data_IF_409584723673
#
_entry.id   IF_409584723673
#
_cell.length_a   1.000
_cell.length_b   1.000
_cell.length_c   1.000
_cell.angle_alpha   90.00
_cell.angle_beta   90.00
_cell.angle_gamma   90.00
#
_symmetry.space_group_name_H-M   'P 1'
#
loop_
_entity.id
_entity.type
_entity.pdbx_description
1 polymer ?
#
# COMPACT_ATOMS: atom_id res chain seq x y z
N UNK A 1 47.42 2.01 52.95
CA UNK A 1 46.96 0.86 52.21
C UNK A 1 46.00 0.75 51.90
N UNK A 2 44.81 1.90 51.73
CA UNK A 2 43.59 1.93 51.68
C UNK A 2 43.49 3.44 50.88
N UNK A 3 43.51 3.28 49.04
CA UNK A 3 42.79 4.18 47.49
C UNK A 3 43.36 3.96 46.55
N UNK A 4 42.56 3.14 46.21
CA UNK A 4 42.47 2.34 44.69
C UNK A 4 41.63 1.33 44.87
N UNK A 5 40.12 1.28 44.66
CA UNK A 5 38.46 0.99 44.22
C UNK A 5 37.62 1.69 44.01
N UNK A 6 38.32 2.83 43.27
CA UNK A 6 36.56 3.62 43.09
C UNK A 6 36.58 4.02 41.68
N UNK A 7 37.58 3.96 40.74
CA UNK A 7 37.26 4.41 39.75
C UNK A 7 37.06 3.67 38.36
N UNK A 8 36.81 2.09 39.03
CA UNK A 8 36.51 1.01 37.72
C UNK A 8 35.10 1.17 37.52
N UNK A 9 34.26 1.59 38.50
CA UNK A 9 32.75 1.49 38.25
C UNK A 9 31.96 2.48 37.54
N UNK A 10 32.59 3.47 37.83
CA UNK A 10 31.93 4.91 36.80
C UNK A 10 32.21 4.84 35.21
N UNK A 11 32.99 4.01 34.71
CA UNK A 11 33.41 4.04 33.44
C UNK A 11 32.41 2.99 32.44
N UNK A 12 32.15 2.01 33.61
CA UNK A 12 31.40 1.03 32.65
C UNK A 12 29.82 1.23 32.55
N UNK A 13 29.29 2.38 33.69
CA UNK A 13 27.81 3.00 33.58
C UNK A 13 27.66 4.03 32.33
N UNK A 14 29.04 4.01 32.22
CA UNK A 14 29.04 5.39 31.61
C UNK A 14 28.75 4.80 29.78
N UNK A 15 29.10 3.72 30.08
CA UNK A 15 29.20 2.69 28.10
C UNK A 15 27.76 2.48 27.71
N UNK A 16 27.05 2.43 28.82
CA UNK A 16 25.82 1.55 28.83
C UNK A 16 24.54 2.37 28.40
N UNK A 17 25.17 3.76 28.26
CA UNK A 17 23.94 4.82 27.98
C UNK A 17 23.98 5.37 26.62
N UNK A 18 25.47 4.54 25.59
CA UNK A 18 24.98 5.18 24.18
C UNK A 18 24.51 4.45 23.71
N UNK A 19 24.36 3.14 23.50
CA UNK A 19 23.69 2.05 22.86
C UNK A 19 22.45 2.40 22.83
N UNK A 20 21.64 3.45 22.96
CA UNK A 20 19.93 3.32 22.61
C UNK A 20 19.41 4.61 22.09
N UNK A 21 19.94 4.80 20.98
CA UNK A 21 19.03 5.86 20.39
C UNK A 21 19.58 5.08 18.78
N UNK A 22 19.54 3.86 17.84
CA UNK A 22 19.01 3.55 16.86
C UNK A 22 17.85 4.38 16.67
N UNK A 23 17.86 5.39 15.85
CA UNK A 23 16.74 5.89 15.27
C UNK A 23 16.18 5.56 14.64
N UNK A 24 14.76 5.67 15.30
CA UNK A 24 13.26 4.80 14.26
C UNK A 24 14.07 5.32 12.94
N UNK A 25 14.31 4.00 11.83
CA UNK A 25 14.76 4.48 11.09
C UNK A 25 12.75 5.05 10.15
N UNK A 26 12.65 5.86 9.49
CA UNK A 26 11.53 6.47 8.92
C UNK A 26 11.12 5.75 7.97
N UNK A 27 10.07 5.20 7.78
CA UNK A 27 10.12 4.53 6.90
C UNK A 27 8.27 5.06 6.46
N UNK A 28 7.83 4.98 4.96
CA UNK A 28 6.83 5.44 4.56
C UNK A 28 5.87 3.84 5.07
N UNK A 29 4.57 3.96 5.83
CA UNK A 29 4.04 2.65 5.60
C UNK A 29 3.40 2.01 4.71
N UNK A 30 3.84 0.85 4.46
CA UNK A 30 3.09 0.61 3.60
C UNK A 30 1.59 -0.37 3.71
N UNK A 31 1.91 -0.73 4.54
CA UNK A 31 0.56 -1.96 5.49
C UNK A 31 1.27 -2.84 6.66
N UNK A 32 -0.21 -2.34 7.54
CA UNK A 32 0.10 -3.17 8.32
C UNK A 32 -0.39 -4.31 8.59
N UNK A 33 0.29 -5.04 8.55
CA UNK A 33 -0.45 -6.54 8.18
C UNK A 33 -0.94 -7.39 9.23
N UNK A 34 -2.21 -7.93 9.28
CA UNK A 34 -2.57 -8.73 10.57
C UNK A 34 -2.29 -10.50 10.38
N UNK A 35 -1.24 -11.22 10.88
CA UNK A 35 -1.40 -12.54 10.58
C UNK A 35 -2.68 -13.29 10.91
N UNK A 36 -3.79 -13.29 10.04
CA UNK A 36 -4.83 -14.13 10.11
C UNK A 36 -4.59 -15.75 9.54
N UNK A 37 -3.67 -16.21 9.54
CA UNK A 37 -3.33 -17.52 8.80
C UNK A 37 -3.54 -18.61 9.50
N UNK A 38 -3.47 -18.38 11.12
CA UNK A 38 -3.87 -19.22 11.72
C UNK A 38 -5.62 -18.80 11.76
N UNK A 39 -6.72 -19.70 11.17
CA UNK A 39 -7.83 -19.46 11.22
C UNK A 39 -8.59 -19.29 12.71
N UNK A 40 -7.75 -20.27 13.42
CA UNK A 40 -7.71 -19.39 14.88
C UNK A 40 -6.66 -18.28 15.19
N UNK A 41 -7.68 -17.25 14.88
CA UNK A 41 -6.79 -16.04 15.48
C UNK A 41 -6.43 -16.31 16.28
N UNK A 42 -4.83 -16.33 16.39
CA UNK A 42 -3.89 -16.51 18.06
C UNK A 42 -4.93 -15.41 18.55
N UNK A 43 -5.01 -15.48 19.58
CA UNK A 43 -6.19 -14.60 21.16
C UNK A 43 -4.65 -13.74 20.95
N UNK A 44 -3.24 -14.02 20.59
CA UNK A 44 -2.14 -12.91 20.04
C UNK A 44 -1.57 -12.73 19.24
N UNK A 45 -2.66 -12.20 17.84
CA UNK A 45 -2.76 -11.61 16.72
C UNK A 45 -1.49 -10.79 16.87
N UNK A 46 -0.59 -11.37 15.82
CA UNK A 46 0.82 -9.85 15.68
C UNK A 46 0.53 -9.49 14.56
N UNK A 47 0.73 -7.94 14.58
CA UNK A 47 0.78 -7.31 13.65
C UNK A 47 2.41 -7.38 12.87
N UNK A 48 2.44 -6.92 11.67
CA UNK A 48 3.32 -6.13 10.78
C UNK A 48 3.55 -5.74 10.03
N UNK A 49 4.13 -4.96 10.11
CA UNK A 49 4.40 -3.60 9.84
C UNK A 49 5.68 -3.36 8.26
N UNK A 50 5.22 -3.47 7.28
CA UNK A 50 5.83 -2.96 6.34
C UNK A 50 5.52 -2.13 5.77
N UNK A 51 6.95 -1.06 4.96
CA UNK A 51 7.05 0.31 4.57
C UNK A 51 8.33 0.10 3.71
N UNK A 52 8.26 1.03 3.25
CA UNK A 52 9.49 1.93 2.00
C UNK A 52 10.43 2.17 3.40
N UNK A 53 11.82 1.61 3.10
CA UNK A 53 12.97 2.48 4.02
C UNK A 53 13.41 3.20 3.15
N UNK A 54 13.19 4.66 3.59
CA UNK A 54 13.85 5.89 3.40
C UNK A 54 14.97 6.48 3.82
N UNK A 55 15.48 7.25 2.60
CA UNK A 55 16.55 7.74 3.47
C UNK A 55 16.93 9.04 3.00
N UNK A 56 17.18 10.19 4.01
CA UNK A 56 17.36 11.43 3.98
C UNK A 56 17.28 11.81 2.47
N UNK A 57 16.66 13.38 2.51
CA UNK A 57 16.52 14.42 1.92
C UNK A 57 15.09 14.17 0.78
N UNK A 58 15.70 15.26 -0.31
CA UNK A 58 14.84 14.83 -1.05
C UNK A 58 14.65 13.76 -2.40
N UNK A 59 15.67 13.23 -2.35
CA UNK A 59 15.99 12.15 -3.27
C UNK A 59 15.56 10.66 -2.11
N UNK A 60 14.88 10.77 -1.13
CA UNK A 60 14.68 9.48 -0.22
C UNK A 60 13.50 9.05 -0.69
N UNK A 61 12.91 8.79 -1.51
CA UNK A 61 11.80 8.36 -2.25
C UNK A 61 12.44 7.38 -3.37
N UNK A 62 13.25 7.51 -3.61
CA UNK A 62 14.43 6.51 -4.46
C UNK A 62 14.65 5.35 -3.34
N UNK A 63 13.86 4.58 -4.05
CA UNK A 63 14.76 3.06 -3.21
C UNK A 63 15.99 2.77 -3.24
N UNK A 64 16.97 2.99 -2.33
CA UNK A 64 18.04 3.04 -1.46
C UNK A 64 18.39 1.35 -0.55
N UNK A 65 17.33 1.23 0.10
CA UNK A 65 17.19 -0.21 0.70
C UNK A 65 16.30 -1.17 0.44
N UNK A 66 15.16 -0.42 0.53
CA UNK A 66 14.03 -1.72 -0.03
C UNK A 66 12.74 -1.58 0.87
N UNK A 67 12.07 -2.56 1.33
CA UNK A 67 11.24 -2.93 2.05
C UNK A 67 11.70 -2.64 3.82
N UNK A 68 11.03 -2.38 4.29
CA UNK A 68 11.18 -2.48 6.08
C UNK A 68 10.12 -3.24 6.69
N UNK A 69 10.47 -4.39 7.62
CA UNK A 69 9.35 -4.82 8.48
C UNK A 69 9.23 -4.61 9.85
N UNK A 70 8.64 -4.17 10.90
CA UNK A 70 8.11 -4.12 12.31
C UNK A 70 6.91 -5.30 12.74
N UNK A 71 7.26 -5.46 13.97
CA UNK A 71 6.39 -6.26 14.39
C UNK A 71 5.46 -5.85 15.90
N UNK A 72 4.56 -6.11 16.30
CA UNK A 72 3.97 -5.37 17.40
C UNK A 72 2.81 -6.75 17.22
N UNK A 73 2.22 -6.93 19.29
CA UNK A 73 1.14 -7.84 19.19
C UNK A 73 -0.15 -6.96 20.16
N UNK A 74 0.63 -5.23 20.24
CA UNK A 74 -1.06 -4.42 20.66
C UNK A 74 -0.87 -2.88 20.00
N UNK A 75 -0.17 -3.07 18.74
CA UNK A 75 0.41 -1.86 18.20
C UNK A 75 0.73 -0.53 18.78
N UNK A 76 1.01 -0.65 19.67
CA UNK A 76 1.71 0.39 20.82
C UNK A 76 3.52 0.10 20.68
N UNK A 77 3.43 -0.99 20.72
CA UNK A 77 5.12 -1.40 21.06
C UNK A 77 5.17 -2.29 19.88
N UNK A 78 6.32 -1.52 18.99
CA UNK A 78 7.27 -2.17 17.95
C UNK A 78 7.85 -3.02 18.04
N UNK A 79 8.49 -3.95 17.50
CA UNK A 79 10.03 -4.72 17.37
C UNK A 79 10.52 -4.45 15.61
N UNK A 80 11.45 -3.84 15.53
CA UNK A 80 11.77 -4.37 14.42
C UNK A 80 13.06 -5.45 13.60
N UNK A 81 12.42 -5.45 12.90
CA UNK A 81 12.25 -7.13 12.38
C UNK A 81 13.32 -7.30 11.18
N UNK A 82 13.82 -5.59 10.68
CA UNK A 82 15.10 -5.23 9.74
C UNK A 82 13.98 -5.62 8.35
N UNK A 83 15.04 -5.46 6.87
CA UNK A 83 14.74 -5.46 5.78
C UNK A 83 14.36 -6.81 5.65
N UNK A 84 12.94 -6.64 4.83
CA UNK A 84 12.24 -7.75 4.34
C UNK A 84 12.25 -7.59 3.09
N UNK A 85 12.58 -6.47 2.15
CA UNK A 85 12.95 -6.52 0.77
C UNK A 85 14.05 -6.31 0.45
N UNK A 86 15.23 -6.39 0.40
CA UNK A 86 16.25 -5.20 -0.13
C UNK A 86 16.52 -5.51 -1.59
N UNK A 87 16.64 -3.97 -2.39
CA UNK A 87 17.02 -3.76 -2.78
C UNK A 87 18.18 -4.23 -4.07
N UNK A 88 18.03 -4.81 -5.25
CA UNK A 88 19.17 -5.50 -5.88
C UNK A 88 20.94 -4.63 -5.61
N UNK A 89 21.50 -4.82 -6.06
CA UNK A 89 22.86 -4.00 -6.13
C UNK A 89 23.11 -3.23 -7.44
N UNK A 90 23.25 -1.86 -7.37
CA UNK A 90 23.06 -0.95 -8.84
C UNK A 90 24.00 -1.52 -9.67
N UNK A 91 23.51 -1.16 -11.05
CA UNK A 91 23.84 -1.89 -11.99
C UNK A 91 23.75 -3.27 -12.34
N UNK A 92 23.30 -4.18 -11.56
CA UNK A 92 22.67 -5.66 -11.53
C UNK A 92 21.50 -5.72 -12.73
N UNK A 93 21.21 -4.72 -13.07
CA UNK A 93 20.23 -5.19 -14.40
C UNK A 93 18.83 -5.93 -14.03
N UNK A 94 18.71 -5.88 -12.68
CA UNK A 94 17.44 -5.98 -11.68
C UNK A 94 16.36 -4.95 -11.76
N UNK A 95 15.01 -5.07 -12.13
CA UNK A 95 14.12 -4.29 -12.06
C UNK A 95 14.02 -3.64 -10.40
N UNK A 96 14.42 -4.14 -9.49
CA UNK A 96 14.48 -3.60 -8.23
C UNK A 96 15.81 -3.20 -7.95
N UNK A 97 16.66 -2.66 -8.93
CA UNK A 97 18.19 -2.21 -8.31
C UNK A 97 18.38 -0.73 -7.53
N UNK A 98 18.94 -0.53 -6.76
CA UNK A 98 19.18 0.15 -5.98
C UNK A 98 19.03 1.82 -7.34
N UNK A 99 18.12 2.72 -6.62
CA UNK A 99 17.74 4.10 -7.80
C UNK A 99 16.30 3.39 -8.05
N UNK A 100 15.86 2.17 -8.13
CA UNK A 100 14.29 1.86 -8.81
C UNK A 100 13.40 3.38 -8.00
N UNK A 101 12.50 3.02 -8.03
CA UNK A 101 10.82 3.20 -6.85
C UNK A 101 10.26 2.21 -6.93
N UNK A 102 10.40 1.88 -5.34
CA UNK A 102 9.70 1.35 -4.62
C UNK A 102 8.67 1.41 -3.40
N UNK A 103 6.87 1.36 -4.03
CA UNK A 103 5.89 2.26 -3.13
C UNK A 103 4.86 0.64 -3.29
N UNK A 104 4.56 1.57 -2.03
CA UNK A 104 3.04 0.66 -1.62
C UNK A 104 3.65 -0.86 -0.92
N UNK A 105 4.23 -1.14 -0.42
CA UNK A 105 4.39 -2.80 -0.11
C UNK A 105 3.29 -3.27 0.58
N UNK A 106 2.78 -4.56 0.07
CA UNK A 106 1.36 -5.12 0.19
C UNK A 106 1.98 -6.94 0.76
N UNK A 107 1.61 -7.09 1.63
CA UNK A 107 1.73 -8.56 1.95
C UNK A 107 0.85 -9.36 2.11
N UNK A 108 0.32 -10.54 1.54
CA UNK A 108 -1.37 -11.34 1.70
C UNK A 108 -0.02 -12.99 2.13
N UNK A 109 -0.64 -13.86 2.62
CA UNK A 109 -0.43 -14.99 2.77
C UNK A 109 -1.26 -15.80 1.68
N UNK A 110 -0.36 -16.69 1.05
CA UNK A 110 -0.93 -17.92 0.61
C UNK A 110 -1.35 -18.79 1.17
N UNK A 111 -2.33 -19.82 1.73
CA UNK A 111 -2.58 -20.63 2.99
C UNK A 111 -2.49 -21.90 1.50
N UNK A 112 -2.54 -21.73 0.52
CA UNK A 112 -2.20 -23.02 -0.40
C UNK A 112 -0.96 -23.82 -0.61
N UNK A 113 0.16 -22.45 -0.67
CA UNK A 113 1.56 -22.70 -0.70
C UNK A 113 1.91 -22.15 0.33
N UNK A 114 1.65 -22.08 1.59
CA UNK A 114 2.26 -21.71 2.92
C UNK A 114 2.93 -20.53 2.77
N UNK A 115 3.27 -19.65 1.48
CA UNK A 115 4.13 -18.36 1.04
C UNK A 115 3.41 -16.84 1.45
N UNK A 116 4.01 -16.24 1.93
CA UNK A 116 3.87 -14.84 2.18
C UNK A 116 4.54 -14.50 1.05
N UNK A 117 3.63 -13.63 0.19
CA UNK A 117 3.90 -13.09 -1.35
C UNK A 117 3.48 -10.89 -0.93
N UNK A 118 4.41 -11.26 -1.58
CA UNK A 118 4.64 -9.41 -1.71
C UNK A 118 4.36 -8.76 -2.71
N UNK A 119 3.38 -7.73 -3.00
CA UNK A 119 3.42 -6.93 -4.50
C UNK A 119 3.60 -5.32 -3.60
N UNK A 120 3.67 -4.67 -4.65
CA UNK A 120 4.23 -3.27 -4.81
C UNK A 120 4.53 -2.78 -6.21
N UNK A 121 4.35 -1.40 -6.09
CA UNK A 121 4.11 -0.57 -7.05
C UNK A 121 5.68 -0.20 -7.51
N UNK A 122 6.25 -0.59 -8.95
CA UNK A 122 7.54 -0.08 -9.14
C UNK A 122 7.91 0.42 -10.23
N UNK A 123 8.81 1.83 -10.06
CA UNK A 123 9.23 2.10 -11.46
C UNK A 123 10.84 2.08 -11.39
N UNK A 124 11.30 0.99 -12.68
CA UNK A 124 12.56 0.60 -13.41
C UNK A 124 13.33 1.96 -13.07
N UNK A 125 14.74 1.90 -12.44
CA UNK A 125 15.77 2.84 -12.50
C UNK A 125 15.97 4.00 -13.62
N UNK A 126 15.56 5.30 -13.46
CA UNK A 126 15.21 6.33 -14.50
C UNK A 126 13.94 6.24 -15.24
N UNK A 127 13.09 5.49 -14.80
CA UNK A 127 11.81 5.60 -15.80
C UNK A 127 10.76 6.84 -15.21
N UNK A 128 10.97 7.36 -14.28
CA UNK A 128 10.37 8.18 -13.27
C UNK A 128 9.11 7.33 -13.04
N UNK A 129 8.38 7.99 -13.27
CA UNK A 129 6.31 7.02 -13.11
C UNK A 129 5.40 6.95 -14.42
N UNK A 130 6.81 6.79 -15.41
CA UNK A 130 6.25 6.09 -16.65
C UNK A 130 6.14 4.73 -16.82
N UNK A 131 6.91 3.68 -16.15
CA UNK A 131 6.83 2.52 -16.20
C UNK A 131 5.50 1.78 -15.61
N UNK A 132 5.62 2.45 -14.77
CA UNK A 132 3.83 2.07 -14.05
C UNK A 132 3.73 0.48 -14.01
N UNK A 133 5.08 -0.07 -13.27
CA UNK A 133 5.23 -1.55 -13.06
C UNK A 133 4.44 -2.46 -11.83
N UNK A 134 4.02 -3.50 -11.35
CA UNK A 134 3.50 -4.30 -10.13
C UNK A 134 5.00 -5.15 -9.81
N UNK A 135 5.67 -5.01 -8.87
CA UNK A 135 6.72 -6.13 -9.01
C UNK A 135 6.33 -6.65 -7.37
N UNK A 136 6.21 -8.34 -7.66
CA UNK A 136 6.43 -9.30 -6.99
C UNK A 136 7.61 -10.00 -6.21
N UNK A 137 7.32 -10.19 -5.28
CA UNK A 137 8.16 -10.71 -4.47
C UNK A 137 7.98 -12.35 -2.89
N UNK A 138 8.29 -13.18 -2.81
CA UNK A 138 8.43 -14.48 -1.71
C UNK A 138 9.04 -14.44 -0.74
N UNK A 139 8.45 -15.04 -0.06
CA UNK A 139 9.32 -15.29 1.36
C UNK A 139 8.34 -16.85 1.99
N UNK A 140 9.22 -17.53 2.81
CA UNK A 140 8.99 -18.32 3.66
C UNK A 140 8.34 -18.48 4.90
N UNK A 141 8.88 -16.67 5.59
CA UNK A 141 8.75 -16.35 6.84
C UNK A 141 8.08 -14.94 6.14
N UNK A 142 6.99 -14.23 7.12
CA UNK A 142 6.63 -13.17 7.36
C UNK A 142 7.54 -11.80 7.36
N UNK A 143 8.22 -11.99 7.70
CA UNK A 143 9.38 -10.60 7.77
C UNK A 143 10.79 -11.11 6.84
N UNK A 144 10.45 -11.76 5.95
CA UNK A 144 11.41 -11.87 4.87
C UNK A 144 12.81 -13.11 5.30
N UNK A 145 13.62 -12.83 4.55
CA UNK A 145 13.77 -11.79 3.32
C UNK A 145 13.36 -12.60 2.34
N UNK A 146 12.45 -11.53 1.72
CA UNK A 146 11.80 -12.05 0.66
C UNK A 146 12.32 -11.82 -1.04
N UNK A 147 12.18 -12.99 -1.61
CA UNK A 147 12.72 -13.33 -2.90
C UNK A 147 11.81 -12.26 -3.88
N UNK A 148 12.84 -11.71 -5.02
CA UNK A 148 12.16 -10.74 -5.78
C UNK A 148 12.13 -12.32 -7.10
N UNK A 149 10.56 -12.10 -7.83
CA UNK A 149 10.31 -13.02 -8.73
C UNK A 149 10.49 -12.26 -10.25
N UNK A 150 9.29 -11.33 -10.39
CA UNK A 150 9.37 -10.64 -11.62
C UNK A 150 8.67 -9.18 -11.35
N UNK A 151 8.78 -8.48 -12.40
CA UNK A 151 7.76 -7.29 -12.45
C UNK A 151 7.25 -7.26 -14.00
N UNK A 152 6.20 -6.18 -14.06
CA UNK A 152 6.00 -5.59 -15.29
C UNK A 152 4.81 -4.86 -15.00
N UNK A 153 4.31 -4.57 -16.34
CA UNK A 153 2.82 -4.12 -16.69
C UNK A 153 1.76 -5.23 -16.26
N UNK A 154 0.64 -5.17 -16.04
CA UNK A 154 0.03 -6.41 -15.83
C UNK A 154 -1.36 -6.89 -16.79
N UNK A 155 -2.10 -7.62 -16.59
CA UNK A 155 -3.22 -8.10 -18.19
C UNK A 155 -2.55 -8.16 -19.04
N UNK A 156 -1.55 -8.32 -19.69
CA UNK A 156 -1.07 -8.12 -20.91
C UNK A 156 -2.35 -9.03 -22.03
N UNK A 157 -2.63 -8.33 -23.15
CA UNK A 157 -3.28 -9.37 -24.21
C UNK A 157 -5.06 -9.35 -23.71
N UNK A 158 -5.45 -9.11 -22.49
CA UNK A 158 -6.18 -9.13 -21.65
C UNK A 158 -7.37 -8.18 -21.83
N UNK A 159 -9.01 -8.03 -21.99
CA UNK A 159 -9.65 -6.73 -21.88
C UNK A 159 -10.40 -7.51 -20.67
N UNK A 160 -10.61 -6.33 -19.97
CA UNK A 160 -11.47 -5.50 -18.51
C UNK A 160 -12.58 -6.41 -18.69
N UNK A 161 -13.72 -7.05 -17.99
CA UNK A 161 -14.44 -7.34 -18.09
C UNK A 161 -15.70 -6.04 -18.60
N UNK A 162 -16.73 -6.74 -19.10
CA UNK A 162 -17.82 -5.67 -19.83
C UNK A 162 -17.32 -4.43 -20.41
N UNK A 163 -15.87 -4.85 -20.83
CA UNK A 163 -15.60 -3.64 -22.16
C UNK A 163 -16.42 -3.80 -23.34
N UNK A 164 -16.84 -2.76 -23.97
CA UNK A 164 -17.73 -2.89 -25.14
C UNK A 164 -16.88 -2.61 -26.46
N UNK A 165 -17.69 -3.83 -27.29
CA UNK A 165 -17.24 -4.08 -29.03
C UNK A 165 -16.77 -3.01 -29.35
N UNK A 166 -17.64 -1.72 -29.31
CA UNK A 166 -17.16 -0.66 -29.91
C UNK A 166 -15.76 0.27 -29.12
N UNK A 167 -15.75 -0.20 -28.15
CA UNK A 167 -14.56 0.57 -27.46
C UNK A 167 -12.68 -0.62 -28.33
N UNK A 168 -13.54 -1.96 -28.10
CA UNK A 168 -12.33 -2.94 -28.46
C UNK A 168 -11.36 -2.22 -30.02
N UNK A 169 -12.73 -2.00 -31.11
CA UNK A 169 -12.73 -1.81 -32.36
C UNK A 169 -12.17 -0.13 -32.27
N UNK A 170 -12.51 0.90 -31.74
CA UNK A 170 -12.05 2.25 -32.10
C UNK A 170 -10.63 2.42 -31.68
N UNK A 171 -9.91 3.00 -32.63
CA UNK A 171 -8.77 3.64 -32.42
C UNK A 171 -8.15 4.03 -31.22
N UNK A 172 -6.85 4.02 -31.00
CA UNK A 172 -6.12 5.16 -29.93
C UNK A 172 -6.13 6.24 -30.06
N UNK A 173 -6.41 7.30 -29.27
CA UNK A 173 -5.97 8.40 -29.29
C UNK A 173 -5.44 8.86 -28.68
N UNK A 174 -4.70 8.31 -27.35
CA UNK A 174 -3.63 8.89 -26.73
C UNK A 174 -2.17 8.22 -26.81
N UNK A 175 -1.59 9.01 -27.17
CA UNK A 175 -0.02 8.71 -27.70
C UNK A 175 0.93 8.81 -26.49
N UNK A 176 0.51 9.74 -26.01
CA UNK A 176 1.72 10.65 -24.69
C UNK A 176 1.03 9.78 -23.65
N UNK A 177 2.35 9.89 -22.15
CA UNK A 177 2.10 9.62 -21.09
C UNK A 177 1.20 10.79 -20.68
N UNK A 178 0.45 11.00 -19.46
CA UNK A 178 -0.40 11.74 -18.53
C UNK A 178 -0.03 11.69 -17.24
N UNK A 179 -0.07 12.59 -16.54
CA UNK A 179 0.15 12.39 -14.79
C UNK A 179 -0.88 13.18 -14.29
N UNK A 180 -1.83 13.27 -12.72
CA UNK A 180 -2.12 13.76 -12.13
C UNK A 180 -3.39 14.31 -12.31
N UNK A 181 -4.25 14.03 -12.96
CA UNK A 181 -5.57 14.44 -13.46
C UNK A 181 -5.21 15.46 -14.98
N UNK A 182 -4.15 15.19 -15.41
CA UNK A 182 -3.45 16.08 -17.14
C UNK A 182 -4.20 15.61 -18.08
N UNK A 183 -5.22 14.47 -18.37
CA UNK A 183 -5.88 13.87 -18.86
C UNK A 183 -6.65 15.00 -19.43
N UNK A 184 -6.54 15.24 -20.92
CA UNK A 184 -7.40 16.01 -21.70
C UNK A 184 -8.97 15.42 -21.81
N UNK A 185 -9.19 14.51 -22.07
CA UNK A 185 -10.54 14.13 -21.87
C UNK A 185 -10.47 12.70 -20.81
N UNK A 186 -11.70 12.60 -21.35
CA UNK A 186 -12.28 10.78 -19.96
C UNK A 186 -11.85 9.73 -21.01
N UNK A 187 -10.72 8.88 -20.24
CA UNK A 187 -10.32 7.36 -20.73
C UNK A 187 -10.67 6.56 -21.75
N UNK A 188 -11.80 6.39 -21.79
CA UNK A 188 -12.53 5.66 -22.74
C UNK A 188 -12.62 6.68 -23.91
N UNK A 189 -12.77 7.73 -24.22
CA UNK A 189 -12.26 9.00 -25.78
C UNK A 189 -10.97 8.50 -26.06
N UNK A 190 -10.10 8.76 -24.96
CA UNK A 190 -8.66 8.40 -25.56
C UNK A 190 -8.39 6.91 -26.15
N UNK A 191 -9.29 6.10 -25.43
CA UNK A 191 -8.78 4.66 -25.28
C UNK A 191 -7.74 4.10 -25.18
N UNK A 192 -7.42 4.42 -23.64
CA UNK A 192 -6.00 4.34 -23.02
C UNK A 192 -6.25 2.64 -22.67
N UNK A 193 -6.88 1.75 -22.57
CA UNK A 193 -6.98 0.53 -22.29
C UNK A 193 -6.15 0.00 -23.69
N UNK A 194 -6.75 0.12 -24.45
CA UNK A 194 -6.05 -0.39 -25.73
C UNK A 194 -4.85 0.23 -26.15
N UNK A 195 -4.69 1.18 -26.00
CA UNK A 195 -3.44 1.59 -25.67
C UNK A 195 -2.35 0.69 -25.05
N UNK A 196 -2.61 0.39 -23.84
CA UNK A 196 -2.16 -0.25 -23.00
C UNK A 196 -2.48 -2.16 -22.96
N UNK A 197 -3.04 -2.42 -24.21
CA UNK A 197 -3.44 -3.87 -24.28
C UNK A 197 -1.99 -4.81 -24.10
N UNK A 198 -1.59 -4.76 -25.22
CA UNK A 198 -0.53 -5.60 -25.28
C UNK A 198 0.47 -5.73 -24.50
N UNK A 199 0.87 -4.29 -24.28
CA UNK A 199 2.20 -4.60 -23.10
C UNK A 199 1.73 -4.47 -21.94
N UNK A 200 0.06 -4.70 -21.69
CA UNK A 200 -0.18 -4.55 -20.50
C UNK A 200 -0.79 -3.41 -19.84
N UNK A 201 -1.64 -3.43 -18.85
CA UNK A 201 -2.03 -2.16 -18.51
C UNK A 201 -0.93 -1.48 -16.98
N UNK A 202 -1.08 -0.28 -16.74
CA UNK A 202 -0.58 0.73 -15.39
C UNK A 202 -1.01 0.16 -14.65
N UNK A 203 0.14 0.02 -13.31
CA UNK A 203 0.02 -0.46 -12.32
C UNK A 203 0.30 0.50 -11.18
N UNK A 204 -0.03 1.65 -10.86
CA UNK A 204 0.59 2.68 -9.66
C UNK A 204 -0.13 1.99 -8.10
N UNK A 205 -0.17 3.44 -7.43
CA UNK A 205 -0.90 3.40 -5.79
C UNK A 205 -1.54 1.74 -5.85
N UNK A 206 -1.36 1.11 -5.58
CA UNK A 206 -2.39 0.02 -4.71
C UNK A 206 -2.35 -0.85 -3.32
N UNK A 207 -3.22 -1.73 -3.22
CA UNK A 207 -3.86 -2.67 -2.53
C UNK A 207 -3.68 -3.91 -2.75
N UNK A 208 -3.90 -4.97 -1.62
CA UNK A 208 -4.34 -6.24 -1.64
C UNK A 208 -5.18 -6.50 -0.88
N UNK A 209 -6.10 -7.51 -1.53
CA UNK A 209 -7.18 -7.93 -0.17
C UNK A 209 -8.04 -9.41 -0.90
N UNK A 210 -7.90 -9.98 0.12
CA UNK A 210 -8.29 -11.68 0.03
C UNK A 210 -9.13 -11.87 0.82
N UNK A 211 -10.32 -12.70 -0.02
CA UNK A 211 -11.37 -12.96 0.41
C UNK A 211 -11.51 -14.19 1.36
N UNK A 212 -13.05 -13.88 2.39
CA UNK A 212 -13.54 -15.16 2.93
C UNK A 212 -13.29 -16.23 2.42
N UNK A 213 -13.32 -16.79 1.13
CA UNK A 213 -13.16 -17.73 0.50
C UNK A 213 -11.62 -18.06 -0.06
N UNK A 214 -10.76 -17.28 0.15
CA UNK A 214 -8.87 -17.09 -0.10
C UNK A 214 -8.80 -16.85 -1.37
N UNK A 215 -9.79 -16.06 -2.27
CA UNK A 215 -9.83 -15.12 -3.57
C UNK A 215 -9.35 -14.11 -3.32
N UNK A 216 -8.05 -13.69 -4.09
CA UNK A 216 -7.04 -12.45 -3.68
C UNK A 216 -7.44 -11.61 -4.73
N UNK A 217 -7.04 -10.16 -4.08
CA UNK A 217 -7.53 -9.32 -5.54
C UNK A 217 -6.14 -7.91 -5.45
N UNK A 218 -5.68 -7.51 -6.38
CA UNK A 218 -5.03 -6.74 -6.73
C UNK A 218 -5.99 -5.48 -6.91
N UNK A 219 -5.43 -3.89 -6.18
CA UNK A 219 -6.47 -2.92 -6.54
C UNK A 219 -5.23 -1.90 -6.94
N UNK A 220 -6.02 -1.03 -7.92
CA UNK A 220 -4.95 -0.71 -8.16
C UNK A 220 -5.21 0.60 -9.42
N UNK A 221 -4.56 1.87 -9.16
CA UNK A 221 -4.36 3.06 -10.17
C UNK A 221 -3.86 2.60 -11.57
N UNK A 222 -4.63 3.05 -12.87
CA UNK A 222 -4.63 2.29 -13.83
C UNK A 222 -4.55 3.82 -14.78
N UNK A 223 -4.42 3.37 -16.40
CA UNK A 223 -5.17 4.59 -17.31
C UNK A 223 -4.70 5.89 -16.69
N UNK A 224 -3.28 6.19 -16.79
CA UNK A 224 -2.26 7.48 -15.98
C UNK A 224 -3.67 8.16 -15.07
N UNK A 225 -3.55 6.98 -13.72
CA UNK A 225 -4.55 7.47 -12.45
C UNK A 225 -5.80 7.54 -12.97
N UNK A 226 -6.17 7.60 -14.18
CA UNK A 226 -7.48 8.36 -14.00
C UNK A 226 -8.78 7.17 -13.58
N UNK A 227 -8.17 5.90 -13.60
CA UNK A 227 -9.44 4.76 -13.76
C UNK A 227 -8.77 3.97 -11.95
N UNK A 228 -9.06 3.38 -11.37
CA UNK A 228 -9.37 2.34 -10.75
C UNK A 228 -9.21 1.34 -11.26
N UNK A 229 -8.67 -0.24 -10.93
CA UNK A 229 -8.68 -1.49 -11.39
C UNK A 229 -8.70 -2.46 -10.77
N UNK A 230 -8.89 -3.51 -10.56
CA UNK A 230 -9.38 -4.45 -9.46
C UNK A 230 -9.12 -5.94 -10.23
N UNK A 231 -7.87 -6.34 -9.94
CA UNK A 231 -7.92 -7.79 -10.70
C UNK A 231 -7.72 -8.98 -10.06
N UNK A 232 -8.47 -9.95 -10.59
CA UNK A 232 -7.82 -10.92 -9.08
C UNK A 232 -6.74 -11.90 -9.58
N UNK A 233 -5.91 -12.11 -8.57
CA UNK A 233 -4.75 -13.11 -8.62
C UNK A 233 -5.07 -14.32 -9.08
N UNK A 234 -3.75 -15.05 -9.36
CA UNK A 234 -4.03 -16.65 -9.99
C UNK A 234 -3.83 -17.47 -8.04
N UNK A 235 -4.22 -18.22 -8.33
CA UNK A 235 -4.05 -19.33 -7.25
C UNK A 235 -2.74 -19.38 -6.10
N UNK A 236 -2.17 -18.91 -6.93
CA UNK A 236 -0.53 -18.62 -5.81
C UNK A 236 -0.48 -17.66 -5.31
N UNK A 237 -1.20 -16.51 -5.43
CA UNK A 237 -1.30 -14.87 -5.54
C UNK A 237 0.23 -14.22 -5.77
N UNK A 238 0.59 -15.05 -7.10
CA UNK A 238 1.88 -14.21 -7.63
C UNK A 238 1.92 -14.18 -9.18
N UNK A 239 0.62 -13.80 -9.23
CA UNK A 239 0.40 -13.25 -11.08
C UNK A 239 -1.57 -13.24 -11.10
N UNK A 240 -1.58 -12.24 -11.82
CA UNK A 240 -2.65 -12.07 -12.40
C UNK A 240 -3.56 -13.12 -13.23
N UNK A 241 -4.86 -14.03 -13.00
CA UNK A 241 -5.44 -14.83 -13.77
C UNK A 241 -5.84 -14.22 -14.80
N UNK A 242 -5.82 -12.92 -15.57
CA UNK A 242 -6.40 -12.02 -16.14
C UNK A 242 -7.88 -11.53 -16.19
N UNK A 243 -8.41 -11.88 -15.06
CA UNK A 243 -9.41 -11.28 -14.44
C UNK A 243 -9.91 -9.89 -13.83
N UNK A 244 -10.34 -8.91 -14.63
CA UNK A 244 -10.11 -7.17 -13.73
C UNK A 244 -11.70 -6.57 -14.73
N UNK A 245 -11.59 -6.02 -13.65
CA UNK A 245 -12.80 -5.01 -14.19
C UNK A 245 -12.04 -3.62 -13.86
N UNK A 246 -12.78 -2.23 -14.19
CA UNK A 246 -12.21 -0.76 -14.39
C UNK A 246 -13.56 -0.23 -13.76
N UNK A 247 -13.14 0.28 -12.30
CA UNK A 247 -13.84 1.02 -11.50
C UNK A 247 -13.67 3.14 -11.73
N UNK A 248 -14.47 3.60 -11.45
CA UNK A 248 -14.31 4.71 -11.38
C UNK A 248 -13.42 6.12 -12.61
N UNK A 249 -13.84 5.42 -13.46
CA UNK A 249 -13.10 6.32 -14.99
C UNK A 249 -13.19 7.30 -14.74
N UNK A 250 -12.59 8.03 -15.11
CA UNK A 250 -11.92 9.79 -15.58
C UNK A 250 -12.02 10.54 -14.03
N UNK A 251 -12.05 9.41 -12.53
CA UNK A 251 -12.16 10.19 -11.11
C UNK A 251 -11.14 10.44 -10.68
N UNK A 252 -9.87 9.90 -11.39
CA UNK A 252 -8.33 10.05 -10.34
C UNK A 252 -8.10 9.51 -9.39
N UNK A 253 -8.64 8.63 -8.98
CA UNK A 253 -8.47 7.47 -7.90
C UNK A 253 -6.80 6.65 -7.07
N UNK A 254 -6.39 7.58 -6.16
CA UNK A 254 -5.16 6.73 -5.82
C UNK A 254 -5.42 6.47 -4.55
N UNK A 255 -4.35 5.85 -4.01
CA UNK A 255 -4.08 5.30 -2.75
C UNK A 255 -5.08 4.25 -2.22
N UNK A 256 -5.56 3.33 -2.52
CA UNK A 256 -6.66 2.40 -2.35
C UNK A 256 -6.85 1.64 -1.36
N UNK A 257 -7.55 1.55 -0.08
CA UNK A 257 -7.02 0.99 0.76
C UNK A 257 -8.90 -0.14 0.97
N UNK A 258 -9.00 -1.13 0.66
CA UNK A 258 -10.12 -2.28 0.44
C UNK A 258 -10.24 -2.78 1.94
N UNK A 259 -11.53 -2.76 2.29
CA UNK A 259 -11.79 -4.02 3.56
C UNK A 259 -12.88 -4.17 3.20
N UNK A 260 -13.43 -5.45 4.51
CA UNK A 260 -14.96 -5.84 4.27
C UNK A 260 -15.59 -5.86 5.79
N UNK A 261 -16.65 -5.32 5.61
CA UNK A 261 -17.72 -5.29 6.91
C UNK A 261 -18.83 -5.83 6.28
N UNK A 262 -19.56 -6.31 7.48
CA UNK A 262 -20.95 -6.89 7.72
C UNK A 262 -21.83 -7.70 5.74
N UNK A 263 -20.27 -8.13 5.42
CA UNK A 263 -20.74 -8.91 4.11
C UNK A 263 -20.96 -7.65 2.74
N UNK A 264 -20.35 -6.87 2.83
CA UNK A 264 -20.16 -5.58 1.87
C UNK A 264 -18.48 -5.25 1.65
N UNK A 265 -18.20 -5.11 0.28
CA UNK A 265 -16.76 -4.10 0.64
C UNK A 265 -16.49 -2.78 0.64
N UNK A 266 -15.35 -1.69 1.13
CA UNK A 266 -15.80 -0.63 1.05
C UNK A 266 -14.28 -0.78 0.15
N UNK A 267 -14.32 0.78 0.04
CA UNK A 267 -13.12 1.25 -0.84
C UNK A 267 -12.63 2.46 0.45
N UNK A 268 -11.22 2.94 0.45
CA UNK A 268 -11.15 4.51 1.10
C UNK A 268 -9.73 4.96 0.10
N UNK A 269 -9.92 5.92 -0.99
CA UNK A 269 -9.62 6.23 -1.50
C UNK A 269 -8.77 7.90 -1.40
N UNK A 270 -7.74 8.01 -2.41
CA UNK A 270 -7.46 9.73 -2.17
C UNK A 270 -7.89 10.09 -3.81
N UNK A 271 -8.08 11.92 -3.77
CA UNK A 271 -7.43 12.11 -5.48
C UNK A 271 -6.37 12.41 -5.85
N UNK A 272 -6.14 12.50 -6.91
CA UNK A 272 -4.56 12.58 -7.85
C UNK A 272 -4.00 14.13 -7.17
N UNK A 273 -3.41 14.43 -6.75
CA UNK A 273 -2.90 15.90 -6.16
C UNK A 273 -1.48 16.07 -5.83
N UNK A 274 -0.60 14.83 -6.11
CA UNK A 274 0.83 14.70 -5.72
C UNK A 274 1.04 14.25 -4.44
N UNK A 275 1.64 14.97 -4.10
CA UNK A 275 2.22 15.36 -2.70
C UNK A 275 1.36 16.06 -1.44
N UNK A 276 0.48 17.46 -1.99
CA UNK A 276 -0.31 17.34 -1.53
C UNK A 276 -1.82 16.75 -0.85
N UNK A 277 -2.18 16.85 0.23
CA UNK A 277 -3.00 16.45 0.57
C UNK A 277 -4.59 16.93 0.68
N UNK A 278 -5.60 16.16 -0.14
CA UNK A 278 -7.14 16.40 -0.21
C UNK A 278 -7.92 15.74 0.20
N UNK A 279 -9.13 15.78 -0.46
CA UNK A 279 -10.59 15.20 0.47
C UNK A 279 -10.48 13.91 0.07
N UNK A 280 -10.73 12.97 1.16
CA UNK A 280 -10.79 11.40 0.61
C UNK A 280 -11.86 10.92 -0.02
N UNK A 281 -12.10 10.08 -0.56
CA UNK A 281 -13.04 8.96 -1.18
C UNK A 281 -13.77 8.07 -0.68
N UNK A 282 -14.87 7.72 -1.24
CA UNK A 282 -14.85 6.25 0.30
C UNK A 282 -16.39 5.38 -1.16
N UNK A 283 -16.03 4.66 -1.15
CA UNK A 283 -17.02 3.92 -1.91
C UNK A 283 -17.20 2.48 -1.51
N UNK A 284 -18.49 1.58 -1.62
CA UNK A 284 -18.99 0.62 -1.37
C UNK A 284 -19.50 -0.39 -2.77
N UNK A 285 -19.56 -1.70 -2.35
CA UNK A 285 -19.91 -2.68 -3.00
C UNK A 285 -20.22 -3.83 -2.55
N UNK A 286 -21.71 -4.78 -2.96
CA UNK A 286 -21.59 -6.25 -2.66
C UNK A 286 -21.18 -7.56 -3.45
N UNK A 287 -20.26 -6.36 -4.37
CA UNK A 287 -19.39 -8.11 -4.90
C UNK A 287 -17.84 -6.89 -4.76
N UNK A 288 -16.40 -7.60 -5.75
CA UNK A 288 -15.79 -7.00 -5.23
C UNK A 288 -15.63 -6.94 -7.00
N UNK A 289 -15.73 -7.81 -7.90
CA UNK A 289 -16.10 -7.50 -9.45
C UNK A 289 -17.20 -7.08 -9.61
N UNK A 290 -18.03 -6.80 -9.24
CA UNK A 290 -19.39 -6.12 -9.33
C UNK A 290 -19.09 -4.35 -9.42
N UNK A 291 -20.37 -3.59 -9.38
CA UNK A 291 -20.59 -2.39 -9.11
C UNK A 291 -20.42 -1.91 -7.88
N UNK A 292 -19.55 -0.70 -8.13
CA UNK A 292 -18.97 -0.07 -7.18
C UNK A 292 -20.31 1.43 -6.57
N UNK A 293 -20.44 1.98 -5.76
CA UNK A 293 -21.21 3.47 -5.75
C UNK A 293 -19.85 3.93 -4.61
N UNK A 294 -20.14 5.35 -5.22
CA UNK A 294 -19.14 6.20 -4.49
C UNK A 294 -20.02 7.20 -3.28
N UNK A 295 -19.59 6.75 -1.81
CA UNK A 295 -20.51 7.00 -0.94
C UNK A 295 -19.68 8.95 -0.13
N UNK A 296 -18.80 9.91 -1.09
CA UNK A 296 -17.80 10.73 -0.79
C UNK A 296 -17.12 10.62 0.07
N UNK A 297 -16.80 12.29 0.78
CA UNK A 297 -15.87 11.72 1.80
C UNK A 297 -16.33 11.07 3.10
N UNK A 298 -15.12 10.17 3.50
CA UNK A 298 -15.73 9.59 4.67
C UNK A 298 -15.27 10.52 6.19
N UNK A 299 -14.00 11.07 6.16
CA UNK A 299 -13.54 12.02 6.89
C UNK A 299 -14.72 13.45 7.47
N UNK A 300 -14.56 13.50 8.44
CA UNK A 300 -15.58 14.47 9.00
C UNK A 300 -15.31 15.85 9.80
N UNK A 301 -15.51 16.68 10.41
CA UNK A 301 -15.15 17.84 10.94
C UNK A 301 -14.21 18.47 10.19
N UNK A 302 -13.12 19.27 10.99
CA UNK A 302 -12.30 20.46 10.65
C UNK A 302 -11.22 19.39 9.79
N UNK A 303 -10.48 20.04 9.25
CA UNK A 303 -9.47 19.32 7.96
C UNK A 303 -9.98 18.16 7.09
N UNK A 304 -11.03 17.95 7.17
CA UNK A 304 -11.60 16.89 6.46
C UNK A 304 -11.46 17.11 4.72
N UNK A 305 -11.24 18.03 4.57
CA UNK A 305 -10.88 18.17 3.16
C UNK A 305 -9.69 18.38 2.75
N UNK A 306 -8.73 18.02 3.47
CA UNK A 306 -7.41 17.91 3.22
C UNK A 306 -6.98 16.15 3.95
N UNK A 307 -7.91 15.25 4.37
CA UNK A 307 -8.43 13.62 4.97
C UNK A 307 -6.84 14.25 6.78
N UNK A 308 -7.03 15.06 6.94
CA UNK A 308 -6.04 15.32 8.02
C UNK A 308 -4.89 15.58 7.81
N UNK A 309 -4.60 16.32 6.91
CA UNK A 309 -3.25 16.62 6.11
C UNK A 309 -2.49 14.49 5.76
N UNK A 310 -3.48 13.78 5.16
CA UNK A 310 -3.00 12.40 4.96
C UNK A 310 -3.49 11.52 3.72
N UNK A 311 -2.68 10.75 3.62
CA UNK A 311 -3.33 9.74 2.19
C UNK A 311 -2.93 8.67 2.83
N UNK A 312 -4.28 8.20 2.60
CA UNK A 312 -4.64 6.30 3.34
C UNK A 312 -3.92 5.67 2.93
N UNK A 313 -3.33 4.77 3.13
CA UNK A 313 -2.08 3.40 3.00
C UNK A 313 -3.26 2.27 3.41
N UNK A 314 -3.50 2.23 4.21
CA UNK A 314 -4.47 0.66 4.67
C UNK A 314 -5.56 0.94 5.49
N UNK A 315 -6.60 -0.20 5.48
CA UNK A 315 -7.30 -0.04 6.91
C UNK A 315 -7.29 -1.11 7.51
N UNK A 316 -6.78 -1.10 8.75
CA UNK A 316 -6.70 -2.54 9.56
C UNK A 316 -8.10 -2.77 10.21
N UNK A 317 -8.06 -4.27 10.16
CA UNK A 317 -8.68 -4.67 11.20
C UNK A 317 -8.46 -5.09 12.17
N UNK A 318 -8.53 -4.85 13.84
CA UNK A 318 -8.55 -5.12 15.01
C UNK A 318 -8.51 -6.43 14.97
N UNK A 319 -7.63 -7.42 15.36
CA UNK A 319 -7.29 -8.39 15.96
C UNK A 319 -8.29 -8.76 17.32
N UNK A 320 -9.30 -10.41 16.94
CA UNK A 320 -10.16 -10.28 17.96
C UNK A 320 -11.51 -9.18 18.17
N UNK A 321 -11.58 -8.47 17.07
CA UNK A 321 -12.48 -7.38 17.61
C UNK A 321 -13.55 -7.07 16.00
N UNK A 322 -14.29 -7.88 16.37
CA UNK A 322 -14.96 -7.84 15.24
C UNK A 322 -15.49 -6.37 14.75
N UNK A 323 -15.60 -6.30 13.59
CA UNK A 323 -15.96 -4.59 12.78
C UNK A 323 -15.39 -3.59 13.33
N UNK A 324 -14.28 -4.01 14.22
CA UNK A 324 -13.42 -2.49 14.39
C UNK A 324 -12.27 -2.71 13.55
N UNK A 325 -11.85 -1.63 12.91
CA UNK A 325 -11.03 -1.10 11.91
C UNK A 325 -10.46 0.29 12.46
N UNK A 326 -8.78 0.35 11.66
CA UNK A 326 -8.30 1.63 11.90
C UNK A 326 -8.20 1.91 10.61
N UNK A 327 -8.00 2.89 10.62
CA UNK A 327 -7.64 4.03 9.08
C UNK A 327 -6.22 4.33 9.77
N UNK A 328 -5.32 3.91 8.50
CA UNK A 328 -4.33 4.41 8.36
C UNK A 328 -3.65 5.24 7.36
N UNK A 329 -3.15 6.46 7.76
CA UNK A 329 -2.23 7.46 6.79
C UNK A 329 -0.83 7.79 6.81
N UNK A 330 -1.16 7.93 5.87
CA UNK A 330 0.25 8.87 5.66
C UNK A 330 0.30 10.37 4.97
N UNK A 331 1.75 11.12 6.55
CA UNK A 331 2.06 12.24 5.95
C UNK A 331 3.23 12.57 5.43
N UNK A 332 3.16 12.90 4.29
CA UNK A 332 4.80 13.13 3.52
C UNK A 332 4.98 14.38 4.06
N UNK A 333 6.77 14.18 4.10
CA UNK A 333 7.10 15.18 4.04
C UNK A 333 8.74 15.68 2.89
N UNK A 334 7.94 15.85 1.45
CA UNK A 334 8.99 15.52 0.38
C UNK A 334 10.46 16.07 0.37
N UNK A 335 10.69 17.22 1.07
CA UNK A 335 11.63 17.63 1.31
C UNK A 335 12.72 17.13 2.20
N UNK A 336 11.92 15.83 3.06
CA UNK A 336 13.15 15.24 3.49
C UNK A 336 11.95 13.59 4.28
N UNK A 337 12.39 12.94 3.15
CA UNK A 337 11.47 11.51 2.84
C UNK A 337 11.50 11.12 4.13
N UNK A 338 12.80 11.13 5.10
CA UNK A 338 12.32 10.51 6.57
C UNK A 338 11.95 10.86 7.74
N UNK A 339 11.41 12.34 7.42
CA UNK A 339 10.71 13.14 8.02
C UNK A 339 9.14 12.78 8.03
N UNK A 340 8.98 11.81 7.41
CA UNK A 340 7.57 11.27 7.14
C UNK A 340 6.94 11.17 8.79
N UNK A 341 5.56 11.32 8.65
CA UNK A 341 4.42 11.24 9.81
C UNK A 341 3.32 10.06 9.36
N UNK A 342 2.70 9.54 10.35
CA UNK A 342 1.59 9.02 10.35
C UNK A 342 0.30 9.46 11.54
N UNK A 343 -1.31 9.02 10.63
CA UNK A 343 -2.11 9.17 11.81
C UNK A 343 -2.94 7.51 11.56
N UNK A 344 -3.44 7.23 12.75
CA UNK A 344 -4.14 6.10 12.77
C UNK A 344 -5.59 6.78 13.67
N UNK A 345 -6.59 6.13 12.85
CA UNK A 345 -7.94 7.02 14.23
C UNK A 345 -9.00 5.80 13.81
N UNK A 346 -9.82 5.19 14.97
CA UNK A 346 -10.83 4.41 14.53
C UNK A 346 -11.80 4.54 13.24
N UNK A 347 -12.24 3.92 12.65
CA UNK A 347 -13.69 3.81 11.95
C UNK A 347 -14.87 3.73 12.43
N UNK A 348 -15.62 4.53 12.26
CA UNK A 348 -16.90 4.56 13.20
C UNK A 348 -18.08 4.16 11.73
N UNK A 349 -19.12 3.30 11.63
CA UNK A 349 -19.84 2.77 10.69
C UNK A 349 -21.47 3.82 11.45
N UNK A 350 -22.01 4.36 9.93
CA UNK A 350 -23.15 5.40 10.57
C UNK A 350 -23.98 5.07 9.18
N UNK A 351 -25.60 4.49 9.40
CA UNK A 351 -26.32 3.93 7.87
C UNK A 351 -25.59 3.61 6.76
N UNK A 352 -24.84 2.80 6.92
CA UNK A 352 -24.09 1.75 5.85
C UNK A 352 -22.89 2.24 5.15
N UNK A 353 -22.32 3.64 5.89
CA UNK A 353 -20.78 3.79 5.60
C UNK A 353 -20.00 4.18 6.92
N UNK A 354 -18.57 4.46 6.08
CA UNK A 354 -17.81 4.09 7.51
C UNK A 354 -17.29 5.79 7.44
N UNK A 355 -17.23 5.86 8.71
CA UNK A 355 -16.55 7.67 8.74
C UNK A 355 -15.49 7.70 10.04
N UNK A 356 -14.37 8.85 9.38
CA UNK A 356 -13.34 8.88 9.98
C UNK A 356 -13.58 10.46 11.02
N UNK A 357 -13.28 9.91 12.37
CA UNK A 357 -13.34 11.41 13.10
C UNK A 357 -11.65 11.84 13.67
N UNK A 358 -11.14 13.21 13.36
CA UNK A 358 -10.03 13.46 14.29
C UNK A 358 -10.67 12.86 15.76
N UNK A 359 -9.26 12.60 16.31
CA UNK A 359 -8.98 12.38 17.67
C UNK A 359 -7.70 13.08 18.71
N UNK A 360 -7.19 13.64 18.85
CA UNK A 360 -6.05 14.17 19.63
C UNK A 360 -5.59 12.87 19.99
N UNK A 361 -6.07 12.25 20.98
CA UNK A 361 -5.99 10.82 21.87
C UNK A 361 -7.03 9.84 21.71
N UNK A 362 -6.59 8.85 21.84
CA UNK A 362 -7.34 7.61 21.72
C UNK A 362 -6.59 5.95 21.81
N UNK A 363 -7.68 5.37 22.04
CA UNK A 363 -7.27 4.03 22.66
C UNK A 363 -7.77 2.77 22.35
N UNK A 364 -6.95 1.67 21.57
CA UNK A 364 -7.82 0.56 21.27
C UNK A 364 -8.76 0.53 22.69
N UNK A 365 -10.30 0.39 22.64
CA UNK A 365 -10.94 -0.26 24.01
C UNK A 365 -10.81 -1.82 24.23
N UNK A 366 -10.67 -2.06 25.38
CA UNK A 366 -10.30 -3.42 25.91
C UNK A 366 -12.04 -4.47 25.50
#
# INVERSE_FOLDING_TARGET
MWKQISLAVLLAAGLLACQTKERYKSFTPGQVWLDNNNVHINANGRYYWFGEHKTEGEGGNVANVGVHCYSSTDLYNWKDEGIALAVAPEGSGSPIEKGCILERPKVIHNARTGKYVMWFHLEPKGAGYTGAQSGVAVSDKVTGPYRFLHAGRINAGKWPQGTPESLKTAPVQAEAHYSGGDLPAHPDSLNLIKRDLEGGQMARDMNLFVDDDGTAYHIYASEENSTLQIARLNSDYTDHDGTYIRCFKGRFMEAPAMFKHEGRYYLMMSGCTGWSPNAARSAVADSILGEWTELGNPCVDADSALTYHSQSTYILPVAGKEGQFIYLGDRWTPENAIDGRYIWLPLEFEDGRFIIRWKDEWKLED
#
